data_IF_817340956285
#
_entry.id   IF_817340956285
#
_cell.length_a   1.000
_cell.length_b   1.000
_cell.length_c   1.000
_cell.angle_alpha   90.00
_cell.angle_beta   90.00
_cell.angle_gamma   90.00
#
_symmetry.space_group_name_H-M   'P 1'
#
loop_
_entity.id
_entity.type
_entity.pdbx_description
1 polymer ?
#
# COMPACT_ATOMS: atom_id res chain seq x y z
N UNK A 1 -7.84 38.91 11.67
CA UNK A 1 -8.88 37.47 11.67
C UNK A 1 -7.11 36.66 11.10
N UNK A 2 -6.92 36.02 12.02
CA UNK A 2 -5.29 35.53 12.00
C UNK A 2 -6.09 33.57 10.99
N UNK A 3 -5.64 33.75 9.97
CA UNK A 3 -5.93 32.21 9.29
C UNK A 3 -5.77 30.90 10.35
N UNK A 4 -6.93 30.12 10.57
CA UNK A 4 -6.78 29.07 11.42
C UNK A 4 -6.12 27.94 10.78
N UNK A 5 -4.93 27.56 11.59
CA UNK A 5 -3.94 26.98 11.89
C UNK A 5 -4.40 25.58 10.83
N UNK A 6 -3.95 25.88 9.84
CA UNK A 6 -3.80 24.63 8.60
C UNK A 6 -3.46 23.85 9.60
N UNK A 7 -3.43 22.60 9.94
CA UNK A 7 -2.59 21.56 10.15
C UNK A 7 -1.19 21.07 9.52
N UNK A 8 -0.09 21.39 9.23
CA UNK A 8 0.97 20.92 8.56
C UNK A 8 0.79 19.52 8.18
N UNK A 9 0.32 18.83 7.68
CA UNK A 9 1.22 17.18 7.47
C UNK A 9 1.92 17.31 6.06
N UNK A 10 3.16 17.07 6.70
CA UNK A 10 4.64 16.70 5.42
C UNK A 10 4.78 15.38 5.73
N UNK A 11 4.87 14.34 4.75
CA UNK A 11 5.25 12.74 4.21
C UNK A 11 6.93 13.10 4.24
N UNK A 12 7.44 12.55 4.48
CA UNK A 12 9.19 12.40 4.57
C UNK A 12 9.28 11.00 3.83
N UNK A 13 9.42 10.71 2.45
CA UNK A 13 9.69 9.61 1.61
C UNK A 13 11.22 9.65 1.00
N UNK A 14 11.52 8.46 1.08
CA UNK A 14 13.16 8.31 1.01
C UNK A 14 13.30 8.76 -0.74
N UNK A 15 14.49 9.56 -1.22
CA UNK A 15 14.44 9.76 -2.50
C UNK A 15 15.26 8.78 -3.19
N UNK A 16 14.99 9.05 -4.60
CA UNK A 16 15.43 8.14 -5.78
C UNK A 16 17.22 7.51 -5.97
N UNK A 17 17.28 7.52 -6.98
CA UNK A 17 19.03 7.52 -7.26
C UNK A 17 19.59 9.14 -7.53
N UNK A 18 18.62 9.95 -8.38
CA UNK A 18 18.92 10.76 -8.65
C UNK A 18 18.87 12.18 -7.12
N UNK A 19 18.71 11.58 -6.22
CA UNK A 19 18.44 12.04 -5.19
C UNK A 19 17.34 13.47 -4.50
N UNK A 20 16.16 13.26 -6.03
CA UNK A 20 15.29 14.39 -5.82
C UNK A 20 13.78 13.41 -6.25
N UNK A 21 13.68 12.72 -7.24
CA UNK A 21 12.34 11.84 -7.36
C UNK A 21 12.22 11.14 -5.99
N UNK A 22 10.90 10.17 -6.11
CA UNK A 22 10.62 9.59 -4.78
C UNK A 22 11.08 8.29 -5.51
N UNK A 23 12.14 7.99 -4.30
CA UNK A 23 12.46 6.31 -4.34
C UNK A 23 11.49 4.96 -4.24
N UNK A 24 11.95 3.89 -4.67
CA UNK A 24 10.81 3.00 -4.26
C UNK A 24 10.67 2.01 -3.32
N UNK A 25 9.94 3.04 -2.32
CA UNK A 25 9.93 2.52 -1.49
C UNK A 25 7.99 1.60 -1.12
N UNK A 26 7.97 0.55 -1.13
CA UNK A 26 6.74 0.10 -0.45
C UNK A 26 5.63 0.94 0.65
N UNK A 27 6.46 1.37 1.76
CA UNK A 27 6.12 1.90 2.94
C UNK A 27 6.01 2.99 2.64
N UNK A 28 6.28 4.09 1.96
CA UNK A 28 6.50 5.08 1.83
C UNK A 28 5.15 5.77 0.73
N UNK A 29 4.84 4.51 -0.51
CA UNK A 29 4.12 4.82 -0.89
C UNK A 29 2.64 4.07 -0.58
N UNK A 30 2.50 3.21 0.54
CA UNK A 30 1.64 2.87 1.42
C UNK A 30 0.81 4.44 2.22
N UNK A 31 1.73 5.24 2.77
CA UNK A 31 1.76 5.92 3.22
C UNK A 31 1.07 7.46 2.85
N UNK A 32 1.61 7.65 1.51
CA UNK A 32 1.54 8.78 0.17
C UNK A 32 -0.20 8.27 0.15
N UNK A 33 -0.65 6.96 -0.61
CA UNK A 33 -2.01 6.34 -0.69
C UNK A 33 -2.87 6.80 0.67
N UNK A 34 -2.45 6.08 1.78
CA UNK A 34 -3.38 6.87 2.87
C UNK A 34 -3.75 7.90 2.71
N UNK A 35 -2.88 9.04 2.48
CA UNK A 35 -2.98 10.67 2.95
C UNK A 35 -3.68 11.25 1.60
N UNK A 36 -3.54 10.79 0.47
CA UNK A 36 -4.48 10.77 -0.51
C UNK A 36 -6.04 10.76 -0.25
N UNK A 37 -5.99 9.20 -0.60
CA UNK A 37 -7.53 8.79 0.63
C UNK A 37 -8.13 9.13 1.13
N UNK A 38 -7.44 9.88 2.43
CA UNK A 38 -7.83 11.03 3.63
C UNK A 38 -8.64 11.85 2.93
N UNK A 39 -7.93 12.98 1.58
CA UNK A 39 -8.57 13.69 0.80
C UNK A 39 -7.91 15.25 1.66
N UNK A 40 -6.67 14.99 2.41
CA UNK A 40 -6.06 15.95 3.32
C UNK A 40 -4.63 16.80 2.28
N UNK A 41 -4.89 17.73 2.35
CA UNK A 41 -4.06 18.51 2.14
C UNK A 41 -2.32 18.24 2.71
N UNK A 42 -1.27 17.68 1.74
CA UNK A 42 -0.01 17.58 2.37
C UNK A 42 1.03 17.53 1.43
N UNK A 43 1.71 17.64 2.08
CA UNK A 43 3.51 17.80 1.39
C UNK A 43 4.02 16.64 1.35
N UNK A 44 4.87 16.43 0.26
CA UNK A 44 6.05 15.61 0.23
C UNK A 44 7.34 16.04 -0.08
N UNK A 45 7.92 15.27 1.10
CA UNK A 45 9.83 16.04 0.94
C UNK A 45 10.03 14.66 0.90
N UNK A 46 11.14 14.58 -0.33
CA UNK A 46 12.04 13.62 -0.51
C UNK A 46 13.23 13.51 0.26
N UNK A 47 13.72 12.90 0.49
CA UNK A 47 15.03 12.97 1.52
C UNK A 47 16.58 11.89 1.23
N UNK A 48 17.43 12.63 0.88
CA UNK A 48 18.28 12.17 0.27
C UNK A 48 19.44 11.63 1.36
N UNK A 49 19.04 10.46 1.69
CA UNK A 49 20.26 9.54 2.74
C UNK A 49 21.30 10.30 2.73
N UNK A 50 22.10 10.54 1.48
CA UNK A 50 23.60 10.71 1.50
C UNK A 50 23.72 11.64 2.13
N UNK A 51 23.00 12.61 1.40
CA UNK A 51 23.66 14.46 1.87
C UNK A 51 23.12 14.72 2.97
N UNK A 52 21.77 13.68 3.75
CA UNK A 52 21.58 14.16 5.20
C UNK A 52 21.08 15.73 5.72
N UNK A 53 19.87 16.35 4.89
CA UNK A 53 19.84 17.95 5.22
C UNK A 53 20.10 18.16 6.84
N UNK A 54 20.45 19.10 7.09
CA UNK A 54 20.69 19.31 8.30
C UNK A 54 19.25 19.68 9.18
N UNK A 55 18.42 19.95 7.96
CA UNK A 55 16.94 19.84 9.05
C UNK A 55 16.15 18.49 9.38
N UNK A 56 16.73 17.48 9.27
CA UNK A 56 16.25 16.21 9.36
C UNK A 56 17.14 15.80 10.69
N UNK A 57 18.50 16.48 11.34
CA UNK A 57 18.87 16.38 12.43
C UNK A 57 18.20 17.22 13.12
N UNK A 58 17.85 18.03 13.62
CA UNK A 58 17.08 18.50 14.34
C UNK A 58 15.34 18.13 14.28
N UNK A 59 14.70 17.55 13.35
CA UNK A 59 13.48 17.14 12.98
C UNK A 59 12.99 16.09 13.65
N UNK A 60 14.01 14.96 13.08
CA UNK A 60 14.09 13.56 13.10
C UNK A 60 14.93 12.99 13.76
N UNK A 61 15.48 12.97 14.86
CA UNK A 61 17.63 12.64 14.70
C UNK A 61 17.09 11.09 14.68
N UNK A 62 18.09 10.91 14.06
CA UNK A 62 18.01 9.16 13.23
C UNK A 62 17.31 8.39 12.81
N UNK A 63 15.56 9.44 12.49
CA UNK A 63 14.56 8.77 11.55
C UNK A 63 15.29 7.85 10.58
N UNK A 64 14.52 6.83 10.11
CA UNK A 64 14.33 6.40 8.67
C UNK A 64 13.11 6.76 7.94
N UNK A 65 13.53 7.60 6.55
CA UNK A 65 12.34 7.39 5.79
C UNK A 65 11.61 5.95 5.54
N UNK A 66 10.32 6.26 5.92
CA UNK A 66 9.16 7.37 5.60
C UNK A 66 8.73 7.32 7.41
N UNK A 67 8.62 8.95 7.59
CA UNK A 67 8.40 9.51 8.89
C UNK A 67 7.35 10.92 8.56
N UNK A 68 5.71 11.41 9.22
CA UNK A 68 5.40 11.99 8.80
C UNK A 68 5.36 12.96 9.99
N UNK A 69 5.62 14.44 9.79
CA UNK A 69 5.06 15.70 10.58
C UNK A 69 3.58 16.17 10.39
N UNK A 70 3.31 15.89 11.67
CA UNK A 70 2.01 16.38 11.69
C UNK A 70 1.68 17.00 12.80
N UNK A 71 1.54 18.75 12.30
CA UNK A 71 1.79 19.89 13.43
C UNK A 71 3.18 19.71 13.80
N UNK A 72 3.27 20.06 14.68
CA UNK A 72 5.16 20.16 15.63
C UNK A 72 5.36 18.62 15.55
N UNK A 73 4.77 17.77 15.63
CA UNK A 73 5.04 16.20 16.12
C UNK A 73 5.36 15.26 15.02
N UNK A 74 6.71 14.74 15.47
CA UNK A 74 7.31 13.58 14.17
C UNK A 74 6.59 12.29 14.81
N UNK A 75 5.98 11.64 13.66
CA UNK A 75 6.36 10.36 14.03
C UNK A 75 6.21 9.10 13.20
N UNK A 76 7.00 8.47 13.86
CA UNK A 76 7.77 7.36 13.19
C UNK A 76 7.07 6.05 13.19
N UNK A 77 7.96 4.63 12.58
CA UNK A 77 6.77 3.81 11.96
C UNK A 77 5.47 3.68 11.22
N UNK A 78 5.87 2.75 10.40
CA UNK A 78 4.82 3.00 9.09
C UNK A 78 3.11 2.71 9.41
N UNK A 79 3.34 1.57 10.00
CA UNK A 79 2.01 1.28 10.63
C UNK A 79 1.44 1.58 11.88
N UNK A 80 2.25 2.44 12.86
CA UNK A 80 2.03 3.54 13.34
C UNK A 80 1.73 4.82 12.92
N UNK A 81 2.02 5.46 11.84
CA UNK A 81 1.71 6.22 11.47
C UNK A 81 0.59 6.21 10.33
N UNK A 82 -0.21 4.84 10.40
CA UNK A 82 -1.32 4.76 9.56
C UNK A 82 -2.33 4.80 10.68
N UNK A 83 -2.18 3.86 11.82
CA UNK A 83 -2.86 3.79 12.88
C UNK A 83 -3.38 5.75 13.38
N UNK A 84 -2.64 6.19 13.45
CA UNK A 84 -2.59 7.74 13.67
C UNK A 84 -3.10 8.52 12.94
N UNK A 85 -3.33 8.26 11.76
CA UNK A 85 -3.71 9.40 10.38
C UNK A 85 -5.07 8.43 10.28
N UNK A 86 -5.36 7.03 10.65
CA UNK A 86 -7.38 6.50 11.05
C UNK A 86 -7.80 7.48 11.87
N UNK A 87 -7.34 7.75 12.38
CA UNK A 87 -7.86 7.95 14.15
C UNK A 87 -8.07 9.12 13.99
N UNK A 88 -7.03 9.86 13.69
CA UNK A 88 -6.83 11.58 13.54
C UNK A 88 -7.84 12.23 12.60
N UNK A 89 -7.51 11.44 11.45
CA UNK A 89 -8.36 12.18 10.48
C UNK A 89 -9.56 11.24 10.00
N UNK A 90 -10.32 10.91 10.51
CA UNK A 90 -11.98 10.37 10.86
C UNK A 90 -13.19 11.68 10.39
N UNK A 91 -14.20 10.66 10.37
CA UNK A 91 -15.49 11.30 9.78
C UNK A 91 -16.06 12.51 11.11
N UNK A 92 -16.90 13.37 10.59
CA UNK A 92 -17.11 13.30 9.22
C UNK A 92 -16.40 14.22 8.27
N UNK A 93 -15.29 15.07 8.69
CA UNK A 93 -13.80 15.51 8.18
C UNK A 93 -13.52 14.50 7.32
N UNK A 94 -12.86 13.72 7.34
CA UNK A 94 -12.49 12.31 6.62
C UNK A 94 -12.81 11.09 6.29
N UNK A 95 -12.96 10.57 5.08
CA UNK A 95 -13.44 8.78 4.85
C UNK A 95 -12.80 8.09 6.40
N UNK A 96 -13.67 7.13 6.92
CA UNK A 96 -12.86 6.36 7.40
C UNK A 96 -12.32 5.22 6.25
N UNK A 97 -10.59 4.28 6.61
CA UNK A 97 -9.99 3.78 5.55
C UNK A 97 -10.60 2.46 6.26
N UNK A 98 -10.57 1.90 7.64
CA UNK A 98 -10.31 1.07 7.88
C UNK A 98 -11.06 -0.06 7.13
N UNK A 99 -10.31 -1.45 6.58
CA UNK A 99 -11.53 -2.60 6.19
C UNK A 99 -12.80 -3.09 7.43
N UNK A 100 -13.79 -3.52 6.79
CA UNK A 100 -14.60 -3.77 7.28
C UNK A 100 -14.44 -5.07 7.48
N UNK A 101 -13.87 -6.31 6.51
CA UNK A 101 -13.71 -7.16 6.54
C UNK A 101 -12.09 -8.10 7.43
N UNK A 102 -12.17 -8.38 8.63
CA UNK A 102 -10.58 -8.50 9.50
C UNK A 102 -9.95 -9.50 8.10
N UNK A 103 -10.29 -9.78 7.43
CA UNK A 103 -9.53 -11.42 6.36
C UNK A 103 -8.61 -10.39 5.24
N UNK A 104 -9.45 -9.51 4.85
CA UNK A 104 -9.10 -8.48 3.54
C UNK A 104 -7.50 -7.85 4.28
N UNK A 105 -7.11 -7.41 5.61
CA UNK A 105 -6.44 -6.76 6.43
C UNK A 105 -4.89 -8.03 6.03
N UNK A 106 -5.53 -9.94 6.06
CA UNK A 106 -4.37 -10.79 6.40
C UNK A 106 -4.06 -11.40 4.54
N UNK A 107 -5.17 -10.64 3.94
CA UNK A 107 -5.23 -11.21 2.51
C UNK A 107 -3.64 -10.80 1.83
N UNK A 108 -3.32 -11.78 1.65
CA UNK A 108 -2.15 -11.28 0.79
C UNK A 108 -0.12 -10.50 1.40
N UNK A 109 -0.44 -10.74 2.70
CA UNK A 109 0.29 -10.22 3.86
C UNK A 109 1.56 -10.87 3.42
N UNK A 110 1.84 -12.27 2.79
CA UNK A 110 2.81 -13.24 2.80
C UNK A 110 3.64 -13.75 1.46
N UNK A 111 3.01 -12.64 0.39
CA UNK A 111 3.65 -12.83 -0.81
C UNK A 111 4.65 -11.94 -1.07
N UNK A 112 4.41 -10.70 -0.22
CA UNK A 112 6.11 -10.35 -0.44
C UNK A 112 7.57 -10.67 -0.05
N UNK A 113 7.10 -11.39 1.45
CA UNK A 113 7.93 -11.95 1.81
C UNK A 113 8.29 -13.24 1.23
N UNK A 114 7.78 -14.15 0.66
CA UNK A 114 8.28 -15.12 0.03
C UNK A 114 8.82 -14.59 -1.27
N UNK A 115 8.43 -13.40 -1.94
CA UNK A 115 8.72 -12.94 -2.90
C UNK A 115 10.29 -12.49 -2.89
N UNK A 116 10.39 -11.84 -1.89
CA UNK A 116 11.70 -11.40 -0.76
C UNK A 116 12.76 -12.70 -1.05
N UNK A 117 12.22 -13.83 -0.28
CA UNK A 117 13.08 -14.96 -0.35
C UNK A 117 13.61 -15.65 -1.85
N UNK A 118 12.42 -15.46 -2.52
CA UNK A 118 12.76 -16.32 -4.13
C UNK A 118 14.03 -15.32 -4.57
N UNK A 119 14.01 -14.06 -4.47
CA UNK A 119 14.84 -13.34 -5.40
C UNK A 119 15.98 -12.94 -4.62
N UNK A 120 16.59 -13.18 -3.19
CA UNK A 120 17.26 -13.16 -2.83
C UNK A 120 18.36 -14.47 -2.80
N UNK A 121 17.56 -15.74 -3.21
CA UNK A 121 18.13 -16.70 -3.64
C UNK A 121 19.40 -16.46 -4.35
N UNK A 122 20.64 -17.51 -3.89
CA UNK A 122 21.54 -17.57 -4.66
C UNK A 122 21.83 -19.27 -4.88
N UNK A 123 20.84 -19.82 -4.21
CA UNK A 123 21.32 -21.69 -4.40
C UNK A 123 20.08 -22.20 -4.95
N UNK A 124 20.54 -22.36 -6.29
CA UNK A 124 19.64 -23.25 -7.40
C UNK A 124 18.72 -24.07 -7.47
N UNK A 125 19.30 -25.26 -6.37
CA UNK A 125 17.95 -26.33 -5.28
C UNK A 125 16.92 -25.75 -4.83
N UNK A 126 16.94 -24.64 -4.15
CA UNK A 126 15.74 -23.86 -3.43
C UNK A 126 14.74 -22.91 -3.99
N UNK A 127 15.41 -22.96 -5.75
CA UNK A 127 14.69 -22.30 -6.62
C UNK A 127 13.01 -22.55 -6.86
N UNK A 128 13.21 -24.06 -7.16
CA UNK A 128 11.47 -24.64 -7.27
C UNK A 128 10.96 -24.47 -5.94
N UNK A 129 11.15 -24.75 -5.06
CA UNK A 129 10.32 -24.58 -3.97
C UNK A 129 9.96 -23.30 -3.32
N UNK A 130 10.69 -21.87 -3.18
CA UNK A 130 10.77 -20.99 -3.60
C UNK A 130 9.34 -20.48 -4.04
N UNK A 131 9.68 -20.92 -5.86
CA UNK A 131 8.79 -20.08 -6.32
C UNK A 131 7.61 -20.84 -6.41
N UNK A 132 7.58 -22.25 -5.15
CA UNK A 132 6.17 -23.14 -5.50
C UNK A 132 5.89 -22.26 -4.40
N UNK A 133 6.30 -21.73 -3.50
CA UNK A 133 5.61 -21.40 -1.92
C UNK A 133 5.09 -19.55 -2.48
N UNK A 134 5.75 -19.00 -3.27
CA UNK A 134 5.24 -17.75 -4.22
C UNK A 134 3.80 -17.69 -4.88
N UNK A 135 4.05 -18.85 -5.74
CA UNK A 135 2.47 -18.83 -6.71
C UNK A 135 1.39 -19.69 -5.92
N UNK A 136 1.87 -20.24 -4.24
CA UNK A 136 0.44 -20.59 -3.50
C UNK A 136 0.53 -19.38 -3.06
N UNK A 137 1.55 -18.97 -2.33
CA UNK A 137 0.81 -17.42 -1.53
C UNK A 137 -0.23 -16.57 -2.79
N UNK A 138 0.80 -16.23 -4.29
CA UNK A 138 -0.42 -15.99 -4.85
C UNK A 138 -1.74 -16.24 -5.64
N UNK A 139 -1.55 -17.33 -5.75
CA UNK A 139 -2.88 -18.26 -5.67
C UNK A 139 -4.11 -18.37 -4.28
N UNK A 140 -3.62 -18.16 -3.28
CA UNK A 140 -4.12 -17.94 -1.88
C UNK A 140 -5.37 -16.77 -2.19
N UNK A 141 -4.09 -15.19 -2.23
CA UNK A 141 -4.79 -14.38 -2.75
C UNK A 141 -5.87 -14.04 -4.02
N UNK A 142 -5.47 -14.50 -5.00
CA UNK A 142 -6.47 -14.88 -6.01
C UNK A 142 -7.92 -15.14 -5.73
N UNK A 143 -7.41 -16.59 -5.05
CA UNK A 143 -8.77 -17.12 -4.51
C UNK A 143 -9.47 -16.32 -3.43
N UNK A 144 -9.10 -15.71 -2.64
CA UNK A 144 -10.04 -14.21 -2.16
C UNK A 144 -10.18 -13.86 -2.84
N UNK A 145 -9.82 -13.27 -3.92
CA UNK A 145 -10.41 -11.82 -4.85
C UNK A 145 -11.27 -12.72 -5.58
N UNK A 146 -11.46 -13.55 -5.91
CA UNK A 146 -12.15 -14.47 -6.58
C UNK A 146 -13.27 -15.14 -5.82
N UNK A 147 -13.54 -14.94 -4.42
CA UNK A 147 -14.24 -15.17 -3.26
C UNK A 147 -15.30 -14.27 -3.11
N UNK A 148 -16.58 -14.24 -2.97
CA UNK A 148 -17.35 -13.07 -2.84
C UNK A 148 -17.90 -13.02 -1.20
N UNK A 149 -17.32 -11.44 -0.74
CA UNK A 149 -17.66 -11.15 0.51
C UNK A 149 -19.01 -11.62 1.12
N UNK A 150 -19.17 -11.25 2.17
CA UNK A 150 -20.77 -12.05 3.02
C UNK A 150 -21.56 -10.62 2.18
N UNK A 151 -21.15 -9.19 2.43
CA UNK A 151 -21.77 -7.78 1.87
C UNK A 151 -22.01 -7.96 0.26
N UNK A 152 -21.89 -9.02 -0.26
CA UNK A 152 -22.24 -9.07 -1.98
C UNK A 152 -23.12 -10.26 -1.93
N UNK A 153 -23.06 -11.28 -1.07
CA UNK A 153 -24.20 -12.60 -0.64
C UNK A 153 -25.41 -11.59 -0.43
N UNK A 154 -26.24 -11.66 -1.80
CA UNK A 154 -27.59 -11.48 -1.38
C UNK A 154 -28.56 -13.19 -0.98
N UNK A 155 -28.79 -13.07 0.47
CA UNK A 155 -29.31 -14.39 0.72
C UNK A 155 -31.24 -14.43 -0.28
N UNK A 156 -31.69 -13.65 -0.57
CA UNK A 156 -33.13 -13.61 -0.96
C UNK A 156 -32.98 -13.39 -2.82
N UNK A 157 -31.44 -13.44 -3.51
CA UNK A 157 -31.13 -13.76 -4.84
C UNK A 157 -31.11 -15.18 -5.22
N UNK A 158 -31.62 -15.23 -6.12
CA UNK A 158 -32.01 -16.56 -7.46
C UNK A 158 -30.44 -17.26 -8.06
N UNK A 159 -29.73 -16.11 -8.00
CA UNK A 159 -28.42 -16.87 -8.69
C UNK A 159 -27.16 -16.23 -7.64
N UNK A 160 -26.84 -18.06 -7.72
CA UNK A 160 -25.73 -18.22 -6.73
C UNK A 160 -24.41 -17.07 -7.57
N UNK A 161 -24.21 -16.03 -6.50
CA UNK A 161 -22.95 -15.05 -6.46
C UNK A 161 -21.53 -16.10 -6.68
N UNK A 162 -21.25 -17.15 -7.96
CA UNK A 162 -20.00 -18.06 -7.83
C UNK A 162 -19.07 -17.03 -8.17
N UNK A 163 -18.80 -15.73 -8.16
CA UNK A 163 -17.61 -15.33 -8.29
C UNK A 163 -17.82 -13.56 -8.14
N UNK A 164 -17.16 -12.98 -7.10
CA UNK A 164 -16.58 -11.83 -6.91
C UNK A 164 -16.48 -10.75 -8.29
N UNK A 165 -17.09 -9.93 -7.99
CA UNK A 165 -16.78 -8.87 -9.03
C UNK A 165 -16.21 -7.32 -8.75
N UNK A 166 -15.53 -7.58 -7.36
CA UNK A 166 -15.15 -6.16 -6.39
C UNK A 166 -13.80 -5.97 -7.16
N UNK A 167 -13.35 -4.41 -7.24
CA UNK A 167 -12.27 -4.15 -7.59
C UNK A 167 -11.10 -3.99 -6.58
N UNK A 168 -11.39 -4.23 -5.66
CA UNK A 168 -10.00 -3.83 -4.08
C UNK A 168 -11.22 -5.11 -3.28
N UNK A 169 -9.56 -4.92 -2.50
CA UNK A 169 -10.00 -6.21 -1.17
C UNK A 169 -11.07 -6.35 -0.27
N UNK A 170 -11.63 -5.25 -0.01
CA UNK A 170 -12.82 -5.21 1.05
C UNK A 170 -13.77 -4.94 0.31
N UNK A 171 -14.02 -4.78 -1.10
CA UNK A 171 -15.44 -4.27 -1.80
C UNK A 171 -15.37 -3.34 -3.12
N UNK A 172 -15.96 -2.13 -3.03
CA UNK A 172 -16.03 -1.87 -4.17
C UNK A 172 -14.71 -0.11 -3.62
N UNK A 173 -14.41 -0.17 -2.61
CA UNK A 173 -13.40 1.25 -2.39
C UNK A 173 -12.18 0.74 -2.09
N UNK A 174 -11.28 1.76 -2.28
CA UNK A 174 -10.01 0.95 -1.39
C UNK A 174 -9.76 1.40 0.24
N UNK A 175 -9.44 0.50 0.75
CA UNK A 175 -8.73 0.47 2.20
C UNK A 175 -7.79 0.09 2.49
N UNK A 176 -7.53 0.72 3.98
CA UNK A 176 -6.13 1.00 4.46
C UNK A 176 -5.53 -0.85 3.90
N UNK A 177 -5.95 -1.82 3.59
CA UNK A 177 -5.42 -2.83 2.89
C UNK A 177 -4.56 -3.30 1.95
N UNK A 178 -5.66 -2.42 1.11
CA UNK A 178 -5.14 -2.18 -0.12
C UNK A 178 -3.96 -1.30 -0.29
N UNK A 179 -4.04 0.10 0.57
CA UNK A 179 -2.33 0.59 0.65
C UNK A 179 -1.42 -0.23 1.17
N UNK A 180 -1.53 -1.18 1.87
CA UNK A 180 -0.39 -1.76 2.32
C UNK A 180 -0.03 -2.75 1.18
N UNK A 181 -0.88 -3.53 0.54
CA UNK A 181 -0.80 -4.41 -0.23
C UNK A 181 -0.20 -3.74 -1.30
N UNK A 182 -1.02 -3.23 -2.17
CA UNK A 182 -0.95 -2.58 -3.52
C UNK A 182 0.61 -2.55 -3.85
N UNK A 183 1.44 -1.44 -3.62
CA UNK A 183 2.86 -1.09 -3.38
C UNK A 183 3.68 -2.20 -3.42
N UNK A 184 3.37 -3.23 -2.60
CA UNK A 184 4.49 -4.70 -2.67
C UNK A 184 4.30 -5.23 -3.97
N UNK A 185 2.69 -5.41 -4.46
CA UNK A 185 2.39 -6.24 -5.65
C UNK A 185 2.69 -5.71 -6.72
N UNK A 186 3.34 -4.06 -6.73
CA UNK A 186 3.65 -3.33 -7.87
C UNK A 186 5.03 -3.65 -8.31
N UNK A 187 5.40 -3.59 -6.97
CA UNK A 187 6.88 -3.91 -7.02
C UNK A 187 7.28 -5.65 -7.48
N UNK A 188 6.34 -6.73 -6.98
CA UNK A 188 6.56 -8.23 -7.24
C UNK A 188 6.06 -7.94 -8.66
N UNK A 189 5.05 -7.64 -9.34
CA UNK A 189 4.80 -7.27 -11.19
C UNK A 189 6.11 -6.77 -11.80
N UNK A 190 6.72 -5.86 -11.79
CA UNK A 190 7.87 -5.15 -11.93
C UNK A 190 8.91 -6.27 -12.14
N UNK A 191 8.91 -6.57 -11.14
CA UNK A 191 10.44 -7.00 -11.02
C UNK A 191 10.12 -8.67 -11.52
N UNK A 192 9.30 -9.20 -11.32
CA UNK A 192 9.04 -10.74 -11.90
C UNK A 192 8.48 -10.92 -13.45
N UNK A 193 8.04 -9.45 -14.56
CA UNK A 193 7.26 -9.40 -14.97
C UNK A 193 6.69 -10.59 -15.93
N UNK A 194 5.73 -10.98 -14.55
CA UNK A 194 4.82 -11.97 -15.01
C UNK A 194 4.04 -12.62 -16.35
N UNK A 195 4.13 -13.33 -16.89
CA UNK A 195 3.67 -13.40 -18.06
C UNK A 195 2.06 -12.98 -17.89
N UNK A 196 1.72 -12.32 -18.77
CA UNK A 196 0.60 -11.78 -18.31
C UNK A 196 -0.75 -12.70 -18.51
N UNK A 197 -0.53 -13.67 -18.60
CA UNK A 197 -1.87 -14.58 -19.04
C UNK A 197 -2.05 -15.89 -17.80
N UNK A 198 -1.34 -15.76 -16.32
CA UNK A 198 -1.61 -16.50 -15.40
C UNK A 198 -2.64 -15.82 -14.40
N UNK A 199 -3.14 -14.80 -13.94
CA UNK A 199 -3.95 -14.06 -13.11
C UNK A 199 -4.61 -13.09 -13.28
N UNK A 200 -5.77 -13.31 -13.59
CA UNK A 200 -6.64 -12.50 -14.65
C UNK A 200 -7.32 -11.15 -13.37
N UNK A 201 -7.28 -11.97 -11.75
CA UNK A 201 -7.94 -10.87 -10.42
C UNK A 201 -6.88 -10.04 -10.24
N UNK A 202 -5.74 -10.57 -9.94
CA UNK A 202 -4.39 -9.81 -9.76
C UNK A 202 -4.21 -8.44 -10.15
N UNK A 203 -4.75 -8.91 -11.90
CA UNK A 203 -4.57 -8.43 -12.89
C UNK A 203 -5.37 -6.54 -12.99
N UNK A 204 -6.73 -7.35 -12.82
CA UNK A 204 -7.48 -6.43 -12.46
C UNK A 204 -7.54 -5.34 -11.18
N UNK A 205 -7.08 -5.79 -10.39
CA UNK A 205 -7.01 -5.29 -9.24
C UNK A 205 -5.96 -3.89 -9.27
N UNK A 206 -4.74 -4.21 -10.22
CA UNK A 206 -3.28 -3.51 -10.23
C UNK A 206 -3.66 -2.84 -11.50
N UNK A 207 -4.86 -2.90 -12.30
CA UNK A 207 -4.95 -1.99 -13.31
C UNK A 207 -6.20 -0.94 -12.57
N UNK A 208 -7.38 -1.24 -11.92
CA UNK A 208 -7.93 -0.46 -11.33
C UNK A 208 -7.70 0.57 -10.17
N UNK A 209 -6.34 0.49 -9.86
CA UNK A 209 -5.24 1.30 -9.19
C UNK A 209 -4.91 2.21 -10.05
N UNK A 210 -4.10 1.82 -10.67
CA UNK A 210 -3.32 2.37 -11.81
C UNK A 210 -3.91 3.42 -12.49
N UNK A 211 -5.38 3.22 -12.62
CA UNK A 211 -5.62 4.04 -12.90
C UNK A 211 -6.32 4.95 -12.02
N UNK A 212 -7.29 4.61 -10.97
CA UNK A 212 -7.71 5.23 -9.79
C UNK A 212 -6.83 6.23 -9.09
N UNK A 213 -5.16 5.74 -9.00
CA UNK A 213 -4.04 6.87 -8.43
C UNK A 213 -2.91 7.96 -9.41
N UNK A 214 -4.06 7.69 -10.56
CA UNK A 214 -3.90 9.13 -11.79
C UNK A 214 -2.08 8.68 -11.83
N UNK A 215 -2.04 7.15 -12.60
CA UNK A 215 -0.53 6.72 -13.04
C UNK A 215 0.62 7.74 -12.50
N UNK A 216 1.44 8.69 -11.68
CA UNK A 216 2.17 9.09 -10.95
C UNK A 216 2.63 8.68 -10.13
N UNK A 217 2.64 7.61 -9.84
CA UNK A 217 3.37 6.65 -8.59
C UNK A 217 3.66 5.29 -9.24
N UNK A 218 4.13 5.22 -10.76
CA UNK A 218 4.43 3.95 -11.11
C UNK A 218 6.02 4.38 -12.13
N UNK A 219 6.69 5.37 -11.89
CA UNK A 219 7.96 5.68 -12.36
C UNK A 219 8.87 4.99 -11.52
#
# INVERSE_FOLDING_TARGET
MSDENKLQVELFVKAGSDGQSIGNCPFSQRLFMVLWLKGVTFNVTTVDMKRKPDILKDLAPGAQPPFLLYGTEVKTDTNKIEEFLEENLSPPKYPRLASRNPESNTAGLDVFSKFSAYIKNSNPQLNDNLEKGLLKALKKLDDYLGSPLPDEIDENSADDVTSSSRPFLDGQVLTLADCNLLPKLNIVKVILCFKPSLWPSVRSIIKSVLIGVGGALVC
#
